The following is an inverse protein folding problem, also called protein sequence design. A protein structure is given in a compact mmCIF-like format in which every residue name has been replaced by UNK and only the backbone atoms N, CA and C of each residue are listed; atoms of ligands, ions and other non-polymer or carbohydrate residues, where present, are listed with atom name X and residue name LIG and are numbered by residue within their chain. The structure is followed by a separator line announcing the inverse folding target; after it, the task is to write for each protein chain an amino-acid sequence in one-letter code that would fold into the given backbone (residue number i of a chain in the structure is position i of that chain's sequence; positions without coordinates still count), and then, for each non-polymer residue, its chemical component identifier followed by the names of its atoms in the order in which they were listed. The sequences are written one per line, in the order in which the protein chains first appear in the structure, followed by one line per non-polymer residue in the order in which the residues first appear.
data_IF_836290735930
#
_entry.id   IF_836290735930
#
_cell.length_a   1.000
_cell.length_b   1.000
_cell.length_c   1.000
_cell.angle_alpha   90.00
_cell.angle_beta   90.00
_cell.angle_gamma   90.00
#
_symmetry.space_group_name_H-M   'P 1'
#
loop_
_entity.id
_entity.type
_entity.pdbx_description
1 polymer ?
#
# COMPACT_ATOMS: atom_id res chain seq x y z
N UNK A 1 -5.03 20.18 13.56
CA UNK A 1 -4.64 18.67 12.86
C UNK A 1 -3.34 17.93 13.56
N UNK A 2 -2.08 18.70 13.78
CA UNK A 2 -1.42 17.78 14.77
C UNK A 2 -1.67 17.42 16.29
N UNK A 3 -2.30 17.93 16.75
CA UNK A 3 -3.47 17.95 18.24
C UNK A 3 -4.15 16.18 17.84
N UNK A 4 -4.55 16.22 16.77
CA UNK A 4 -5.62 15.09 17.01
C UNK A 4 -4.75 13.84 16.69
N UNK A 5 -3.24 13.96 15.60
CA UNK A 5 -2.26 12.36 15.81
C UNK A 5 -1.80 12.65 16.88
N UNK A 6 -1.34 13.59 17.96
CA UNK A 6 -1.30 13.03 19.41
C UNK A 6 -2.05 12.50 19.91
N UNK A 7 -3.09 12.55 19.79
CA UNK A 7 -4.16 11.50 20.46
C UNK A 7 -4.31 10.26 20.06
N UNK A 8 -4.19 10.43 19.02
CA UNK A 8 -4.60 8.97 18.00
C UNK A 8 -3.05 8.06 18.45
N UNK A 9 -1.57 8.85 18.21
CA UNK A 9 -1.15 8.76 18.74
C UNK A 9 -0.25 7.76 20.22
N UNK A 10 -1.41 8.36 21.24
CA UNK A 10 -1.06 8.31 22.92
C UNK A 10 -1.92 6.74 22.73
N UNK A 11 -3.35 6.75 21.97
CA UNK A 11 -3.85 5.30 22.07
C UNK A 11 -3.71 4.19 21.26
N UNK A 12 -2.34 4.21 20.46
CA UNK A 12 -1.90 3.28 19.32
C UNK A 12 -1.59 2.41 20.44
N UNK A 13 -0.45 2.68 21.20
CA UNK A 13 0.06 1.35 22.15
C UNK A 13 -0.73 0.67 22.67
N UNK A 14 -1.65 0.90 23.40
CA UNK A 14 -2.77 0.31 23.89
C UNK A 14 -3.44 -0.39 23.32
N UNK A 15 -4.31 -0.02 21.45
CA UNK A 15 -4.64 -0.78 21.09
C UNK A 15 -3.84 -1.89 20.85
N UNK A 16 -2.41 -1.61 20.72
CA UNK A 16 -1.54 -2.94 19.83
C UNK A 16 -1.30 -3.84 20.86
N UNK A 17 -1.20 -3.64 22.32
CA UNK A 17 -0.88 -4.20 23.51
C UNK A 17 -1.95 -4.84 23.96
N UNK A 18 -2.82 -4.03 23.97
CA UNK A 18 -4.21 -4.75 24.95
C UNK A 18 -5.26 -5.60 23.68
N UNK A 19 -5.21 -5.17 22.47
CA UNK A 19 -5.87 -5.76 21.23
C UNK A 19 -5.78 -7.08 21.07
N UNK A 20 -4.52 -7.37 21.54
CA UNK A 20 -4.24 -8.90 21.63
C UNK A 20 -4.82 -9.93 22.72
N UNK A 21 -4.77 -9.27 23.73
CA UNK A 21 -5.46 -10.04 24.80
C UNK A 21 -7.28 -10.22 24.50
N UNK A 22 -7.49 -11.75 24.55
CA UNK A 22 -8.86 -12.11 24.55
C UNK A 22 -9.05 -12.37 23.10
N UNK A 23 -8.19 -12.16 21.95
CA UNK A 23 -8.74 -11.83 20.17
C UNK A 23 -8.44 -13.10 19.96
N UNK A 24 -9.42 -13.38 19.39
CA UNK A 24 -9.48 -15.24 18.46
C UNK A 24 -8.56 -14.82 16.97
N UNK A 25 -7.19 -14.64 16.85
CA UNK A 25 -6.53 -14.60 15.65
C UNK A 25 -7.12 -15.52 14.53
N UNK A 26 -7.53 -17.23 15.05
CA UNK A 26 -8.11 -17.61 14.06
C UNK A 26 -9.29 -17.49 13.52
N UNK A 27 -9.79 -16.49 13.86
CA UNK A 27 -10.96 -15.72 13.13
C UNK A 27 -10.61 -14.64 11.99
N UNK A 28 -9.21 -14.31 12.07
CA UNK A 28 -8.81 -12.87 10.73
C UNK A 28 -8.55 -13.71 9.97
N UNK A 29 -9.04 -13.04 8.58
CA UNK A 29 -9.25 -13.31 7.22
C UNK A 29 -8.01 -12.40 6.33
N UNK A 30 -7.87 -13.47 5.44
CA UNK A 30 -7.13 -14.30 5.11
C UNK A 30 -6.76 -15.17 5.66
N UNK A 31 -5.49 -14.60 6.77
CA UNK A 31 -4.30 -14.91 7.77
C UNK A 31 -4.51 -14.32 9.09
N UNK A 32 -4.47 -15.17 10.07
CA UNK A 32 -4.20 -14.90 11.50
C UNK A 32 -3.06 -13.83 11.61
N UNK A 33 -2.05 -13.45 10.56
CA UNK A 33 -1.38 -13.55 10.94
C UNK A 33 -0.40 -12.17 9.44
N UNK A 34 0.35 -11.15 9.86
CA UNK A 34 0.93 -10.38 8.92
C UNK A 34 2.35 -10.99 8.68
N UNK A 35 2.76 -12.05 7.62
CA UNK A 35 3.22 -13.27 8.13
C UNK A 35 4.24 -13.26 6.53
N UNK A 36 5.24 -13.82 6.50
CA UNK A 36 5.78 -14.04 5.11
C UNK A 36 5.05 -13.81 3.77
N UNK A 37 4.07 -14.94 4.21
CA UNK A 37 2.83 -15.04 2.89
C UNK A 37 2.25 -13.76 2.81
N UNK A 38 1.58 -12.63 3.69
CA UNK A 38 1.20 -11.72 3.22
C UNK A 38 1.63 -10.79 3.17
N UNK A 39 3.15 -10.59 3.30
CA UNK A 39 4.33 -9.37 3.22
C UNK A 39 4.80 -9.56 1.56
N UNK A 40 4.29 -11.60 1.00
CA UNK A 40 4.79 -11.56 -0.17
C UNK A 40 3.84 -11.32 -1.45
N UNK A 41 1.89 -11.04 -0.72
CA UNK A 41 1.22 -10.91 -1.60
C UNK A 41 1.33 -9.51 -1.63
N UNK A 42 1.47 -8.41 -0.48
CA UNK A 42 1.85 -7.08 -0.91
C UNK A 42 2.81 -6.55 -1.72
N UNK A 43 3.86 -7.35 -1.40
CA UNK A 43 5.05 -7.13 -3.00
C UNK A 43 4.84 -7.51 -4.21
N UNK A 44 4.15 -8.59 -4.47
CA UNK A 44 3.32 -9.32 -5.33
C UNK A 44 2.34 -8.08 -6.06
N UNK A 45 1.88 -7.56 -4.80
CA UNK A 45 0.79 -6.76 -5.22
C UNK A 45 1.25 -5.40 -6.29
N UNK A 46 2.17 -4.52 -5.22
CA UNK A 46 3.23 -3.46 -5.88
C UNK A 46 3.48 -3.94 -7.38
N UNK A 47 4.69 -5.03 -7.54
CA UNK A 47 4.94 -5.70 -8.74
C UNK A 47 4.16 -5.67 -9.63
N UNK A 48 2.65 -6.57 -9.64
CA UNK A 48 2.46 -6.65 -10.62
C UNK A 48 1.20 -5.61 -11.39
N UNK A 49 0.72 -5.12 -10.10
CA UNK A 49 -0.23 -3.75 -10.01
C UNK A 49 0.11 -2.36 -10.24
N UNK A 50 1.16 -2.19 -10.48
CA UNK A 50 2.23 -1.11 -10.07
C UNK A 50 3.32 -0.93 -10.91
N UNK A 51 4.44 -1.60 -10.81
CA UNK A 51 5.54 -1.63 -11.81
C UNK A 51 5.26 -2.30 -13.01
N UNK A 52 4.49 -3.22 -13.63
CA UNK A 52 4.20 -3.83 -14.65
C UNK A 52 3.20 -2.85 -15.46
N UNK A 53 2.10 -2.38 -14.88
CA UNK A 53 1.10 -1.60 -15.45
C UNK A 53 1.54 0.07 -15.74
N UNK A 54 2.59 0.07 -14.54
CA UNK A 54 3.48 1.84 -14.89
C UNK A 54 4.92 1.85 -16.23
N UNK A 55 4.87 0.42 -16.58
CA UNK A 55 6.18 0.01 -17.60
C UNK A 55 7.77 0.36 -17.05
N UNK A 56 7.37 0.04 -15.26
CA UNK A 56 9.05 0.14 -14.86
C UNK A 56 9.93 -1.07 -15.19
N UNK A 57 11.04 -1.09 -15.50
CA UNK A 57 11.66 -2.18 -15.65
C UNK A 57 12.56 -2.50 -14.80
N UNK A 58 12.38 -4.07 -14.53
CA UNK A 58 13.11 -4.36 -13.64
C UNK A 58 13.59 -5.92 -14.08
N UNK A 59 14.39 -6.19 -13.57
CA UNK A 59 14.98 -7.52 -13.21
C UNK A 59 13.89 -8.67 -12.73
N UNK A 60 13.28 -10.06 -13.31
CA UNK A 60 12.23 -10.39 -12.34
C UNK A 60 12.93 -11.43 -11.29
N UNK A 61 14.61 -12.19 -11.70
CA UNK A 61 14.52 -12.65 -10.49
C UNK A 61 15.38 -12.05 -9.35
N UNK A 62 16.14 -10.98 -9.42
CA UNK A 62 16.67 -9.94 -8.63
C UNK A 62 15.90 -9.34 -7.78
N UNK A 63 14.33 -9.04 -8.26
CA UNK A 63 13.77 -8.66 -7.37
C UNK A 63 12.99 -9.25 -6.75
N UNK A 64 12.74 -10.49 -6.93
CA UNK A 64 12.12 -11.78 -5.85
C UNK A 64 12.91 -12.12 -5.39
N UNK A 65 14.49 -11.88 -5.34
CA UNK A 65 15.67 -12.28 -4.38
C UNK A 65 15.65 -10.88 -3.03
N UNK A 66 15.34 -9.49 -3.62
CA UNK A 66 15.48 -8.93 -3.14
C UNK A 66 13.70 -8.30 -2.36
N UNK A 67 12.98 -8.96 -2.56
CA UNK A 67 11.75 -8.98 -1.68
C UNK A 67 11.92 -10.27 -0.82
N UNK A 68 12.70 -11.67 -0.82
CA UNK A 68 12.53 -12.20 -0.03
C UNK A 68 13.69 -11.55 0.99
N UNK A 69 15.02 -10.80 0.64
CA UNK A 69 15.59 -10.03 1.93
C UNK A 69 15.13 -8.93 2.26
N UNK A 70 13.96 -8.35 2.04
CA UNK A 70 12.99 -7.26 2.58
C UNK A 70 12.28 -8.07 3.69
N UNK A 71 11.72 -9.17 3.18
CA UNK A 71 10.75 -9.93 4.38
C UNK A 71 11.42 -10.63 5.47
N UNK A 72 12.61 -11.33 5.08
CA UNK A 72 13.31 -11.74 6.21
C UNK A 72 13.64 -10.53 7.09
N UNK A 73 14.06 -9.14 6.74
CA UNK A 73 14.25 -8.64 7.50
C UNK A 73 13.34 -7.82 8.48
N UNK A 74 12.09 -7.50 8.03
CA UNK A 74 10.92 -7.20 8.36
C UNK A 74 10.25 -7.98 9.54
N UNK A 75 10.52 -10.04 9.11
CA UNK A 75 10.44 -10.51 10.05
C UNK A 75 11.37 -11.27 11.47
N UNK A 76 12.15 -10.33 11.58
CA UNK A 76 13.12 -10.46 12.55
C UNK A 76 12.51 -9.26 13.33
N UNK A 77 11.70 -8.18 13.36
CA UNK A 77 10.92 -7.23 14.78
C UNK A 77 9.68 -8.50 15.49
N UNK A 78 9.55 -8.53 16.62
CA UNK A 78 8.53 -8.47 17.28
C UNK A 78 7.43 -8.46 16.59
N UNK A 79 6.44 -9.63 16.25
CA UNK A 79 4.74 -9.13 15.91
C UNK A 79 3.91 -10.03 16.62
N UNK A 80 4.14 -10.19 18.20
CA UNK A 80 3.03 -10.80 18.56
C UNK A 80 2.56 -9.76 19.19
N UNK A 81 1.56 -8.72 18.37
CA UNK A 81 1.33 -7.76 18.64
C UNK A 81 -0.44 -7.87 18.18
N UNK A 82 -1.04 -6.78 18.67
CA UNK A 82 -2.63 -6.73 17.24
C UNK A 82 -2.09 -5.50 16.75
N UNK A 83 -2.27 -5.67 15.26
CA UNK A 83 -2.19 -5.14 13.77
C UNK A 83 -3.13 -4.98 13.43
N UNK A 84 -4.03 -3.10 13.44
CA UNK A 84 -4.99 -2.99 12.34
C UNK A 84 -4.90 -2.99 11.30
N UNK A 85 -3.71 -2.96 10.38
CA UNK A 85 -3.41 -2.95 9.06
C UNK A 85 -3.85 -2.04 8.45
N UNK A 86 -5.20 -1.63 8.53
CA UNK A 86 -5.48 0.12 7.76
C UNK A 86 -5.52 1.16 8.38
N UNK A 87 -4.57 1.53 9.45
CA UNK A 87 -4.55 2.51 10.10
C UNK A 87 -4.25 3.93 9.27
N UNK A 88 -5.05 4.14 8.66
CA UNK A 88 -5.05 5.76 8.30
C UNK A 88 -5.68 6.77 8.59
N UNK A 89 -5.23 7.96 7.86
CA UNK A 89 -6.31 9.01 8.65
C UNK A 89 -7.57 8.79 8.16
N UNK A 90 -8.17 8.34 6.70
CA UNK A 90 -9.81 8.91 6.29
C UNK A 90 -10.54 7.29 7.56
N UNK A 91 -9.62 6.16 8.48
CA UNK A 91 -10.15 5.62 9.13
C UNK A 91 -10.47 6.28 10.57
N UNK A 92 -10.04 7.31 10.73
CA UNK A 92 -9.83 8.17 12.18
C UNK A 92 -10.73 8.86 12.19
N UNK A 93 -12.29 8.76 13.05
CA UNK A 93 -13.34 9.62 13.21
C UNK A 93 -13.23 10.66 14.37
N UNK A 94 -13.38 11.70 14.26
CA UNK A 94 -12.99 12.77 15.04
C UNK A 94 -14.47 13.43 15.61
N UNK A 95 -15.37 13.49 16.56
CA UNK A 95 -16.53 14.03 17.29
C UNK A 95 -16.21 14.47 18.67
N UNK A 96 -16.83 15.40 18.85
CA UNK A 96 -16.72 16.17 19.90
C UNK A 96 -15.24 16.08 20.49
N UNK A 97 -14.52 16.04 19.97
CA UNK A 97 -13.14 16.45 19.98
C UNK A 97 -12.37 15.00 21.00
N UNK A 98 -13.14 13.78 20.92
CA UNK A 98 -12.85 12.52 20.86
C UNK A 98 -12.15 11.75 19.88
N UNK A 99 -11.54 10.43 19.99
CA UNK A 99 -11.23 9.86 18.58
C UNK A 99 -11.42 8.81 18.57
N UNK A 100 -12.28 8.15 17.18
CA UNK A 100 -13.04 6.79 17.44
C UNK A 100 -12.00 6.43 15.87
N UNK A 101 -12.00 4.77 15.87
CA UNK A 101 -10.95 4.00 14.95
C UNK A 101 -12.27 3.43 14.44
N UNK A 102 -12.17 3.26 12.98
CA UNK A 102 -13.34 2.58 12.05
C UNK A 102 -12.59 1.36 11.48
N UNK A 103 -12.98 0.58 10.50
CA UNK A 103 -12.66 -0.28 9.34
C UNK A 103 -11.55 -1.64 9.98
N UNK A 104 -11.87 -1.82 10.96
CA UNK A 104 -10.65 -2.58 11.53
C UNK A 104 -10.75 -4.06 11.21
N UNK A 105 -11.34 -4.43 10.36
CA UNK A 105 -11.70 -6.45 9.50
C UNK A 105 -10.11 -6.48 8.97
N UNK A 106 -9.44 -5.90 8.94
CA UNK A 106 -7.83 -6.32 8.49
C UNK A 106 -7.47 -7.01 9.91
N UNK A 107 -7.59 -6.36 11.00
CA UNK A 107 -7.00 -6.58 12.52
C UNK A 107 -6.48 -8.34 12.25
N UNK A 108 -5.16 -8.47 12.61
CA UNK A 108 -4.24 -9.31 12.71
C UNK A 108 -3.21 -9.59 13.66
N UNK A 109 -2.48 -10.58 13.69
CA UNK A 109 -0.98 -9.89 14.25
C UNK A 109 -0.19 -10.09 13.59
N UNK A 110 0.79 -8.60 13.58
CA UNK A 110 1.84 -8.21 13.01
C UNK A 110 3.00 -6.92 13.78
N UNK A 111 3.17 -6.53 13.63
CA UNK A 111 4.50 -5.83 14.32
C UNK A 111 4.13 -4.33 14.28
N UNK A 112 4.72 -3.67 15.62
CA UNK A 112 4.35 -2.68 16.47
C UNK A 112 4.25 -1.33 14.96
N UNK A 113 5.52 -1.51 14.49
CA UNK A 113 6.13 -0.70 13.34
C UNK A 113 4.90 -0.57 12.40
N UNK A 114 3.77 -1.56 11.79
CA UNK A 114 3.40 -1.21 10.66
C UNK A 114 2.50 -0.35 10.86
N UNK A 115 1.35 -0.74 11.80
CA UNK A 115 0.66 0.70 11.69
C UNK A 115 0.76 2.06 12.08
N UNK A 116 2.04 2.68 12.93
CA UNK A 116 2.41 3.85 12.93
C UNK A 116 3.20 3.94 11.49
N UNK A 117 3.54 3.43 11.05
CA UNK A 117 4.06 3.66 9.28
C UNK A 117 2.74 3.65 8.56
N UNK A 118 1.86 3.32 8.20
CA UNK A 118 0.90 3.06 7.74
C UNK A 118 0.08 5.19 8.18
N UNK A 119 -0.20 5.37 9.20
CA UNK A 119 -0.88 6.40 9.77
C UNK A 119 0.52 7.67 9.31
N UNK A 120 1.51 7.11 9.40
CA UNK A 120 2.43 8.69 9.39
C UNK A 120 3.15 8.37 7.82
N UNK A 121 2.87 7.84 6.79
CA UNK A 121 3.47 7.76 5.82
C UNK A 121 1.77 7.43 5.00
N UNK A 122 0.35 7.50 5.03
CA UNK A 122 -0.92 8.25 4.44
C UNK A 122 -0.15 9.11 3.27
N UNK A 123 0.01 8.76 2.35
CA UNK A 123 0.64 9.57 1.40
C UNK A 123 -0.69 10.93 1.24
N UNK A 124 -2.37 10.86 1.25
CA UNK A 124 -3.06 11.90 1.29
C UNK A 124 -2.59 12.54 2.42
N UNK A 125 -2.43 12.33 3.72
CA UNK A 125 -2.24 13.36 4.53
C UNK A 125 -0.92 14.33 4.72
N UNK A 126 0.00 13.94 3.60
CA UNK A 126 0.87 14.68 2.74
C UNK A 126 1.21 15.45 4.57
N UNK A 127 1.85 15.03 5.44
CA UNK A 127 2.81 15.04 6.26
C UNK A 127 4.22 15.99 6.38
N UNK A 128 5.09 16.88 6.86
CA UNK A 128 6.17 17.06 6.58
C UNK A 128 7.00 16.31 7.25
N UNK A 129 8.16 16.08 6.64
CA UNK A 129 9.27 15.21 7.79
C UNK A 129 9.86 15.23 9.04
N UNK A 130 9.66 16.80 9.48
CA UNK A 130 9.25 17.05 11.08
C UNK A 130 8.89 16.27 12.00
N UNK A 131 7.17 16.68 11.10
CA UNK A 131 5.87 16.48 12.22
C UNK A 131 5.81 15.16 12.01
N UNK A 132 6.29 13.70 11.02
CA UNK A 132 6.65 12.51 11.35
C UNK A 132 7.59 12.01 12.33
N UNK A 133 8.89 12.62 12.60
CA UNK A 133 9.81 12.06 13.38
C UNK A 133 9.07 12.76 14.43
N UNK A 134 8.61 13.95 14.58
CA UNK A 134 8.38 14.25 16.30
C UNK A 134 7.08 13.31 16.82
N UNK A 135 6.33 12.56 15.49
CA UNK A 135 5.50 12.02 15.82
C UNK A 135 5.46 10.40 16.30
N UNK A 136 6.68 9.80 15.41
CA UNK A 136 7.18 8.51 15.61
C UNK A 136 8.40 8.52 17.06
N UNK A 137 8.61 9.64 17.28
CA UNK A 137 9.49 9.90 18.39
C UNK A 137 8.76 9.71 19.96
N UNK A 138 7.47 10.82 19.67
CA UNK A 138 6.28 10.35 20.61
C UNK A 138 5.57 8.85 20.53
N UNK A 139 5.57 8.70 19.58
CA UNK A 139 4.89 7.17 19.84
C UNK A 139 5.63 6.05 20.51
N UNK A 140 7.68 6.30 19.76
CA UNK A 140 8.19 5.40 20.84
C UNK A 140 8.21 5.79 22.21
N UNK A 141 7.68 7.00 22.41
CA UNK A 141 8.00 7.59 24.28
C UNK A 141 6.44 6.84 24.93
N UNK A 142 5.44 6.98 24.31
CA UNK A 142 3.78 6.26 24.63
C UNK A 142 3.97 4.43 24.97
N UNK A 143 4.94 4.37 23.86
CA UNK A 143 5.33 2.90 23.78
C UNK A 143 6.20 2.29 24.94
N UNK A 144 7.10 3.28 25.19
CA UNK A 144 8.19 2.71 26.50
C UNK A 144 7.45 2.79 27.86
N UNK A 145 5.92 3.05 28.20
CA UNK A 145 5.25 3.46 29.54
C UNK A 145 4.97 2.00 29.69
N UNK A 146 4.65 0.87 28.00
CA UNK A 146 4.53 -0.09 28.79
C UNK A 146 5.12 -1.26 28.37
N UNK A 147 6.28 -1.33 27.62
CA UNK A 147 7.16 -2.07 27.55
C UNK A 147 8.31 -1.82 27.13
N UNK A 148 9.29 -2.37 27.31
CA UNK A 148 10.74 -2.19 27.60
C UNK A 148 11.12 -2.45 25.46
N UNK A 149 11.85 -1.39 25.03
CA UNK A 149 11.82 -1.29 23.38
C UNK A 149 13.33 -0.93 23.14
N UNK A 150 14.23 -1.94 22.12
CA UNK A 150 15.43 -0.77 21.90
C UNK A 150 14.83 0.06 20.37
N UNK A 151 14.92 1.33 20.87
CA UNK A 151 14.50 2.77 19.67
C UNK A 151 15.22 2.25 18.63
N UNK A 152 16.99 2.09 18.77
CA UNK A 152 17.03 2.12 17.71
C UNK A 152 17.35 0.89 16.61
N UNK A 153 16.62 0.10 17.19
CA UNK A 153 16.07 -1.23 16.01
C UNK A 153 14.66 -1.10 16.13
N UNK A 154 13.85 -0.47 16.54
CA UNK A 154 12.71 -0.59 16.28
C UNK A 154 12.35 0.89 15.17
N UNK A 155 13.23 1.97 15.04
CA UNK A 155 13.41 2.81 14.16
C UNK A 155 14.28 2.31 13.21
N UNK A 156 14.66 1.12 13.22
CA UNK A 156 15.60 0.52 11.94
C UNK A 156 14.35 -0.52 11.10
N UNK A 157 13.61 -1.04 11.41
CA UNK A 157 12.22 -1.93 11.29
C UNK A 157 11.31 -0.75 10.82
N UNK A 158 10.80 0.50 11.45
CA UNK A 158 9.90 0.99 11.47
C UNK A 158 10.13 1.44 9.79
N UNK A 159 10.91 1.56 9.37
CA UNK A 159 11.21 2.47 7.48
C UNK A 159 11.31 1.42 6.93
N UNK A 160 12.05 0.32 7.25
CA UNK A 160 11.21 -1.34 6.17
C UNK A 160 9.72 -1.13 6.35
N UNK A 161 8.85 -1.09 7.65
CA UNK A 161 7.78 -1.51 7.60
C UNK A 161 6.77 0.17 6.73
N UNK A 162 7.28 1.16 6.39
CA UNK A 162 7.53 2.28 6.17
C UNK A 162 7.53 1.71 4.51
N UNK A 163 8.65 1.11 4.05
CA UNK A 163 8.55 1.04 2.67
C UNK A 163 7.47 -0.30 1.81
N UNK A 164 7.46 -1.19 2.84
CA UNK A 164 6.38 -2.48 2.62
C UNK A 164 5.58 -1.69 2.44
N UNK A 165 4.71 -0.84 3.78
CA UNK A 165 3.62 -0.24 3.56
C UNK A 165 3.20 1.08 1.91
N UNK A 166 4.21 1.93 1.52
CA UNK A 166 4.46 2.64 0.40
C UNK A 166 4.10 1.33 -0.80
N UNK A 167 4.78 0.36 -0.87
CA UNK A 167 4.73 -0.50 -1.95
C UNK A 167 3.43 -0.82 -2.25
N UNK A 168 2.88 -1.74 -1.01
CA UNK A 168 1.29 -1.83 -0.74
C UNK A 168 0.28 -1.06 -1.09
N UNK A 169 0.19 0.08 -1.00
CA UNK A 169 -0.41 1.27 -1.39
C UNK A 169 -0.37 1.47 -2.88
N UNK A 170 0.80 1.93 -3.25
CA UNK A 170 1.03 2.23 -4.95
C UNK A 170 0.23 0.85 -6.04
N UNK A 171 0.51 -0.55 -5.29
CA UNK A 171 -0.31 -1.57 -5.90
C UNK A 171 -1.62 -1.64 -5.93
N UNK A 172 -2.26 -0.87 -4.71
CA UNK A 172 -3.46 -0.69 -4.95
C UNK A 172 -3.68 1.08 -5.35
N UNK A 173 -3.13 1.93 -5.74
CA UNK A 173 -3.00 2.77 -6.77
C UNK A 173 -3.09 2.10 -8.35
N UNK A 174 -2.28 1.41 -9.14
CA UNK A 174 -1.76 0.68 -9.96
C UNK A 174 -3.45 -0.10 -10.08
N UNK A 175 -3.73 -0.94 -9.18
CA UNK A 175 -4.80 -1.40 -9.46
C UNK A 175 -6.25 -0.36 -9.64
N UNK A 176 -6.22 0.24 -8.64
CA UNK A 176 -7.82 0.70 -9.06
C UNK A 176 -7.68 1.75 -10.20
N UNK A 177 -6.12 2.58 -10.29
CA UNK A 177 -6.54 3.67 -11.26
C UNK A 177 -6.08 3.18 -12.75
N UNK A 178 -4.50 2.54 -12.80
CA UNK A 178 -4.95 1.89 -13.94
C UNK A 178 -5.70 0.84 -14.66
N UNK A 179 -5.92 -0.17 -13.80
CA UNK A 179 -7.06 -0.98 -14.29
C UNK A 179 -8.70 -1.25 -14.06
N UNK A 180 -8.93 -0.72 -12.63
CA UNK A 180 -10.18 -0.74 -12.67
C UNK A 180 -10.83 1.06 -13.52
N UNK A 181 -9.88 1.76 -13.89
CA UNK A 181 -9.83 3.45 -14.38
C UNK A 181 -10.49 4.43 -13.50
N UNK A 182 -10.21 4.24 -12.35
CA UNK A 182 -10.60 5.35 -11.27
C UNK A 182 -9.43 6.10 -10.81
N UNK A 183 -9.26 6.94 -11.72
CA UNK A 183 -8.22 7.87 -12.14
C UNK A 183 -7.79 8.93 -10.40
N UNK A 184 -9.05 8.73 -9.36
CA UNK A 184 -8.39 9.32 -8.23
C UNK A 184 -7.72 8.68 -7.49
N UNK A 185 -7.27 7.72 -7.74
CA UNK A 185 -6.40 6.59 -6.75
C UNK A 185 -4.77 6.98 -7.66
N UNK A 186 -4.78 7.62 -8.96
CA UNK A 186 -3.57 8.03 -9.28
C UNK A 186 -2.98 9.17 -8.92
N UNK A 187 -3.74 10.27 -8.45
CA UNK A 187 -3.55 11.38 -7.75
C UNK A 187 -2.48 11.74 -6.41
N UNK A 188 -2.56 9.96 -6.03
CA UNK A 188 -1.81 10.07 -4.60
C UNK A 188 -0.38 9.27 -5.13
N UNK A 189 0.00 9.22 -6.27
CA UNK A 189 1.27 8.72 -6.35
C UNK A 189 2.14 9.20 -6.81
N UNK A 190 2.00 10.91 -6.74
CA UNK A 190 2.97 12.47 -6.78
C UNK A 190 3.21 11.60 -5.12
N UNK A 191 2.82 11.73 -4.11
CA UNK A 191 2.86 11.70 -2.56
C UNK A 191 3.49 10.59 -2.40
N UNK A 192 2.95 9.45 -2.69
CA UNK A 192 3.69 8.32 -2.53
C UNK A 192 5.19 8.32 -3.01
N UNK A 193 5.35 8.93 -4.34
CA UNK A 193 6.95 8.74 -4.89
C UNK A 193 7.89 9.80 -4.14
N UNK A 194 6.85 10.83 -3.73
CA UNK A 194 8.04 11.84 -2.60
C UNK A 194 8.24 10.97 -1.62
N UNK A 195 7.68 10.51 -1.16
CA UNK A 195 7.82 9.35 0.36
C UNK A 195 9.14 8.31 0.03
N UNK A 196 9.18 7.75 -0.58
CA UNK A 196 10.20 7.03 -1.62
C UNK A 196 11.14 7.43 -1.99
N UNK A 197 11.03 8.41 -2.25
CA UNK A 197 11.99 9.97 -2.65
C UNK A 197 12.98 9.62 -1.67
N UNK A 198 12.07 10.36 -0.56
CA UNK A 198 12.34 10.94 0.91
C UNK A 198 13.54 9.91 1.59
N UNK A 199 12.82 8.43 1.79
CA UNK A 199 13.55 7.08 2.04
C UNK A 199 14.87 7.00 1.39
N UNK A 200 15.17 7.31 0.12
CA UNK A 200 16.10 7.03 -0.96
C UNK A 200 17.51 7.85 -0.23
N UNK A 201 17.29 8.89 -0.64
CA UNK A 201 17.75 9.98 -0.70
C UNK A 201 18.33 10.57 0.92
N UNK A 202 17.88 9.92 2.18
CA UNK A 202 18.16 9.91 3.39
C UNK A 202 18.66 8.51 3.83
N UNK A 203 19.20 7.79 3.42
CA UNK A 203 19.54 6.29 3.49
C UNK A 203 18.18 5.73 4.85
N UNK A 204 17.07 6.11 4.73
CA UNK A 204 16.48 5.12 5.27
C UNK A 204 16.18 4.00 5.26
N UNK A 205 16.50 2.85 4.59
CA UNK A 205 15.89 1.84 4.37
C UNK A 205 17.72 1.22 4.28
N UNK A 206 18.43 0.50 4.96
CA UNK A 206 19.57 0.24 5.35
C UNK A 206 20.26 -1.13 4.78
N UNK A 207 19.08 -2.09 4.29
CA UNK A 207 19.27 -3.62 3.69
C UNK A 207 19.35 -3.30 2.27
N UNK A 208 20.32 -4.52 2.04
CA UNK A 208 20.69 -4.65 0.86
C UNK A 208 19.75 -5.19 -0.16
N UNK A 209 19.16 -4.35 -0.86
CA UNK A 209 18.19 -4.73 -2.00
C UNK A 209 18.34 -3.84 -3.10
N UNK A 210 18.93 -4.21 -4.16
CA UNK A 210 19.71 -3.18 -5.00
C UNK A 210 18.52 -3.19 -5.93
N UNK A 211 18.33 -4.00 -6.57
CA UNK A 211 17.29 -4.48 -7.74
C UNK A 211 15.90 -3.50 -7.56
N UNK A 212 15.41 -3.93 -6.41
CA UNK A 212 14.27 -3.03 -5.90
C UNK A 212 14.53 -1.90 -5.40
N UNK A 213 15.89 -1.14 -5.01
CA UNK A 213 16.16 0.64 -4.90
C UNK A 213 16.25 0.92 -6.33
N UNK A 214 16.88 0.54 -7.23
CA UNK A 214 17.38 0.67 -8.97
C UNK A 214 15.32 0.93 -9.31
N UNK A 215 14.93 -0.01 -9.28
CA UNK A 215 12.78 0.22 -9.72
C UNK A 215 12.55 1.54 -9.32
N UNK A 216 12.84 1.57 -7.48
CA UNK A 216 12.31 3.07 -7.02
C UNK A 216 12.86 4.01 -7.36
N UNK A 217 14.32 4.12 -7.55
CA UNK A 217 15.07 5.41 -8.19
C UNK A 217 13.95 5.73 -9.40
N UNK A 218 13.72 4.47 -10.40
CA UNK A 218 13.53 4.49 -11.99
C UNK A 218 12.26 5.41 -11.33
N UNK A 219 10.88 5.13 -10.41
CA UNK A 219 9.86 5.67 -10.28
C UNK A 219 10.06 7.13 -9.69
N UNK A 220 10.86 7.52 -9.10
CA UNK A 220 11.31 9.16 -8.55
C UNK A 220 11.65 9.72 -10.12
N UNK A 221 12.37 9.12 -10.84
CA UNK A 221 12.70 10.01 -12.18
C UNK A 221 11.40 10.50 -13.36
N UNK A 222 10.69 9.46 -12.82
CA UNK A 222 9.06 9.57 -14.45
C UNK A 222 8.40 11.27 -13.60
N UNK A 223 7.66 11.66 -14.68
CA UNK A 223 7.21 12.70 -14.94
C UNK A 223 5.67 12.42 -14.56
N UNK A 224 5.27 12.02 -13.31
CA UNK A 224 4.42 11.50 -12.84
C UNK A 224 3.23 12.58 -13.52
N UNK A 225 2.76 13.96 -13.19
CA UNK A 225 1.99 14.78 -13.52
C UNK A 225 1.78 14.70 -15.09
N UNK A 226 2.73 14.86 -16.27
CA UNK A 226 2.58 14.61 -17.38
C UNK A 226 2.01 13.14 -17.95
N UNK A 227 2.72 12.52 -17.01
CA UNK A 227 1.82 10.64 -17.19
C UNK A 227 0.14 10.78 -17.24
N UNK A 228 -0.64 11.67 -15.73
CA UNK A 228 -1.58 11.76 -15.47
C UNK A 228 -2.71 12.69 -16.03
N UNK A 229 -1.90 13.58 -16.71
CA UNK A 229 -2.89 14.83 -17.59
C UNK A 229 -3.60 13.46 -18.95
N UNK A 230 -2.80 12.62 -19.24
CA UNK A 230 -3.13 11.87 -20.43
C UNK A 230 -4.21 11.36 -19.93
N UNK A 231 -4.34 10.64 -18.72
CA UNK A 231 -5.36 9.26 -18.33
C UNK A 231 -6.60 10.31 -18.22
N UNK A 232 -6.52 11.08 -17.81
CA UNK A 232 -7.78 12.20 -17.01
C UNK A 232 -8.69 12.66 -18.37
N UNK A 233 -7.43 12.70 -19.24
CA UNK A 233 -8.22 13.49 -20.91
C UNK A 233 -9.01 11.82 -21.52
N UNK A 234 -8.95 11.11 -20.98
CA UNK A 234 -9.51 9.17 -21.63
C UNK A 234 -10.68 8.96 -21.08
N UNK A 235 -10.72 9.20 -19.65
CA UNK A 235 -12.11 9.12 -18.90
C UNK A 235 -13.02 9.45 -19.32
N UNK A 236 -13.30 10.52 -20.14
CA UNK A 236 -14.64 10.63 -21.29
C UNK A 236 -14.77 10.23 -22.33
N UNK A 237 -14.08 8.99 -22.69
CA UNK A 237 -14.51 8.02 -23.79
C UNK A 237 -15.99 7.25 -22.92
N UNK A 238 -16.64 7.47 -23.53
CA UNK A 238 -17.97 6.67 -23.27
C UNK A 238 -17.67 5.38 -23.91
N UNK A 239 -17.95 4.02 -23.09
CA UNK A 239 -17.63 2.14 -23.63
C UNK A 239 -18.91 2.47 -24.31
N UNK A 240 -18.45 2.38 -25.91
CA UNK A 240 -19.56 2.03 -26.65
C UNK A 240 -19.32 0.72 -26.63
N UNK A 241 -20.65 0.15 -26.65
CA UNK A 241 -20.59 -1.62 -26.51
C UNK A 241 -21.60 -1.84 -28.13
N UNK A 242 -21.28 -2.56 -29.10
CA UNK A 242 -22.09 -2.96 -30.08
C UNK A 242 -22.71 -4.43 -30.13
N UNK A 243 -23.74 -4.63 -29.75
CA UNK A 243 -24.61 -6.22 -30.07
C UNK A 243 -25.14 -6.44 -31.05
N UNK A 244 -24.37 -7.41 -31.93
CA UNK A 244 -25.34 -7.86 -32.90
C UNK A 244 -25.08 -9.31 -33.04
N UNK A 245 -26.63 -9.88 -33.94
CA UNK A 245 -26.94 -10.60 -34.15
C UNK A 245 -26.25 -11.32 -35.27
N UNK A 246 -26.35 -12.70 -35.60
CA UNK A 246 -25.81 -12.97 -36.63
C UNK A 246 -26.02 -14.63 -37.06
N UNK A 247 -25.92 -15.44 -38.16
CA UNK A 247 -26.64 -16.15 -38.35
C UNK A 247 -25.12 -16.88 -38.61
N UNK A 248 -24.77 -18.44 -38.41
CA UNK A 248 -23.82 -18.68 -38.51
C UNK A 248 -23.50 -19.49 -40.41
N UNK A 249 -25.16 -19.50 -40.83
CA UNK A 249 -24.55 -19.69 -42.20
C UNK A 249 -24.16 -19.01 -43.14
N UNK A 250 -24.34 -17.50 -42.44
CA UNK A 250 -23.19 -16.03 -43.19
C UNK A 250 -22.26 -15.69 -42.96
N UNK A 251 -21.45 -16.58 -41.94
CA UNK A 251 -20.00 -16.50 -41.32
C UNK A 251 -20.37 -15.45 -40.31
N UNK A 252 -19.54 -15.62 -39.01
CA UNK A 252 -19.08 -14.25 -38.48
C UNK A 252 -18.88 -12.66 -38.62
N UNK A 253 -19.49 -11.90 -38.42
CA UNK A 253 -19.39 -10.80 -39.54
C UNK A 253 -17.89 -10.38 -38.97
N UNK A 254 -17.10 -9.18 -40.12
CA UNK A 254 -16.33 -8.78 -39.91
C UNK A 254 -15.81 -7.60 -38.92
N UNK A 255 -15.13 -7.77 -37.94
CA UNK A 255 -14.96 -6.88 -36.78
C UNK A 255 -14.06 -5.52 -37.60
N UNK A 256 -14.34 -4.00 -38.22
CA UNK A 256 -13.12 -3.04 -38.55
C UNK A 256 -13.26 -2.00 -37.53
N UNK A 257 -13.15 -2.43 -36.37
CA UNK A 257 -12.88 -1.81 -35.24
C UNK A 257 -10.93 -1.84 -35.17
N UNK A 258 -10.11 -1.34 -34.94
CA UNK A 258 -8.90 -1.29 -34.42
C UNK A 258 -8.39 -2.07 -33.60
N UNK A 259 -9.09 -2.24 -32.51
CA UNK A 259 -9.31 -2.92 -30.98
C UNK A 259 -8.68 -4.93 -31.23
N UNK A 260 -9.14 -5.25 -32.61
CA UNK A 260 -8.94 -7.17 -32.38
C UNK A 260 -10.05 -7.48 -32.00
N UNK A 261 -11.07 -7.44 -32.60
CA UNK A 261 -12.36 -8.44 -32.02
C UNK A 261 -13.12 -8.20 -31.14
N UNK A 262 -14.07 -8.80 -30.72
CA UNK A 262 -15.60 -9.06 -30.10
C UNK A 262 -15.06 -10.25 -29.71
N UNK A 263 -16.61 -10.68 -28.36
CA UNK A 263 -16.45 -11.74 -28.10
C UNK A 263 -17.98 -12.31 -28.46
N UNK A 264 -18.20 -14.20 -29.03
CA UNK A 264 -19.10 -14.63 -29.95
C UNK A 264 -18.89 -15.32 -28.88
N UNK A 265 -20.82 -15.46 -28.74
CA UNK A 265 -21.16 -16.47 -27.77
C UNK A 265 -22.30 -16.80 -28.52
N UNK A 266 -22.42 -18.26 -28.65
CA UNK A 266 -23.11 -19.32 -29.43
C UNK A 266 -24.70 -19.58 -28.40
N UNK A 267 -25.88 -19.39 -28.71
CA UNK A 267 -26.78 -18.82 -28.19
C UNK A 267 -27.76 -20.06 -28.32
N UNK A 268 -27.37 -20.78 -29.23
CA UNK A 268 -28.17 -22.25 -29.34
C UNK A 268 -27.68 -23.58 -28.30
N UNK A 269 -29.16 -23.23 -27.26
CA UNK A 269 -28.82 -24.55 -26.28
C UNK A 269 -29.67 -25.41 -26.58
#
# INVERSE_FOLDING_TARGET
VLRFYRKVIQQLPLLQLCGKKNFDFSACYPRFAFDRQSMQWDLNYFKYYFLKLAHVPFNEQALEDDFNTLINFLLEADRDYFLYRDFQSRNIMIKDDEIYFIDYQGGRKGALQYDVASLLYDAKADLSEEIRSQLLDYYLDELQKYIQIDRAESIRHYYGYVLIRIMQAMGAYGYRGYYEKKSHFLQSIPFAVANIKYLLDNDRVTIKIPALKSALHYITEINWAGRLEGIESTDNAKLTVVVSSFSYKKGIPQDNSTHGGGFVFDCRA
#
